data_IF_800255582415
#
_entry.id   IF_800255582415
#
_cell.length_a   1.000
_cell.length_b   1.000
_cell.length_c   1.000
_cell.angle_alpha   90.00
_cell.angle_beta   90.00
_cell.angle_gamma   90.00
#
_symmetry.space_group_name_H-M   'P 1'
#
loop_
_entity.id
_entity.type
_entity.pdbx_description
1 polymer ?
#
# COMPACT_ATOMS: atom_id res chain seq x y z
N UNK A 1 46.06 -8.71 -7.95
CA UNK A 1 44.75 -8.25 -8.18
C UNK A 1 44.23 -8.17 -9.41
N UNK A 2 44.59 -7.89 -10.54
CA UNK A 2 44.49 -8.01 -11.84
C UNK A 2 43.63 -9.28 -12.37
N UNK A 3 43.95 -10.09 -11.63
CA UNK A 3 43.12 -11.68 -11.75
C UNK A 3 41.54 -11.37 -10.90
N UNK A 4 41.54 -10.69 -10.48
CA UNK A 4 40.23 -10.90 -9.11
C UNK A 4 39.17 -10.26 -10.24
N UNK A 5 38.29 -11.06 -10.80
CA UNK A 5 37.04 -9.96 -10.86
C UNK A 5 36.48 -9.74 -10.27
N UNK A 6 35.33 -8.49 -10.66
CA UNK A 6 34.43 -7.93 -9.78
C UNK A 6 34.78 -6.87 -8.59
N UNK A 7 36.35 -6.33 -8.83
CA UNK A 7 37.12 -5.56 -7.99
C UNK A 7 37.34 -4.10 -8.47
N UNK A 8 37.31 -3.00 -7.99
CA UNK A 8 38.11 -1.63 -8.25
C UNK A 8 38.96 -1.73 -7.54
N UNK A 9 40.52 -1.52 -8.10
CA UNK A 9 41.02 -0.94 -6.64
C UNK A 9 42.45 -0.24 -7.79
N UNK A 10 43.04 0.93 -6.18
CA UNK A 10 43.58 1.75 -7.10
C UNK A 10 45.32 0.80 -6.91
N UNK A 11 45.79 1.51 -8.23
CA UNK A 11 47.59 0.81 -8.78
C UNK A 11 48.03 1.93 -8.27
N UNK A 12 48.83 2.01 -7.04
CA UNK A 12 50.28 2.40 -6.62
C UNK A 12 51.14 2.47 -7.38
N UNK A 13 52.14 3.38 -8.09
CA UNK A 13 53.02 3.18 -8.72
C UNK A 13 54.22 2.56 -7.67
N UNK A 14 54.99 1.48 -7.35
CA UNK A 14 56.30 0.85 -7.34
C UNK A 14 56.63 1.98 -5.86
N UNK A 15 56.07 1.09 -4.58
CA UNK A 15 56.96 1.14 -3.44
C UNK A 15 55.87 -0.22 -2.89
N UNK A 16 56.77 -1.12 -1.80
CA UNK A 16 56.45 -1.95 -1.36
C UNK A 16 56.07 -2.17 0.06
N UNK A 17 54.75 -1.71 -0.03
CA UNK A 17 53.92 -1.19 0.82
C UNK A 17 53.85 -2.29 2.40
N UNK A 18 54.94 -2.22 3.20
CA UNK A 18 54.73 -2.93 4.45
C UNK A 18 53.68 -2.72 5.42
N UNK A 19 53.42 -1.27 5.26
CA UNK A 19 52.41 -0.62 6.32
C UNK A 19 50.94 -0.10 5.55
N UNK A 20 50.02 -1.50 5.79
CA UNK A 20 48.59 -1.28 5.72
C UNK A 20 47.87 -0.99 7.11
N UNK A 21 48.86 0.25 7.71
CA UNK A 21 48.37 1.10 9.03
C UNK A 21 48.12 2.09 8.78
N UNK A 22 48.25 2.79 7.64
CA UNK A 22 48.12 4.11 7.72
C UNK A 22 46.75 4.97 6.50
N UNK A 23 45.10 4.01 6.44
CA UNK A 23 44.37 4.48 5.99
C UNK A 23 42.91 4.29 6.32
N UNK A 24 43.27 5.42 7.36
CA UNK A 24 42.51 6.66 7.55
C UNK A 24 42.40 7.40 8.11
N UNK A 25 43.37 8.81 7.14
CA UNK A 25 43.32 10.33 7.87
C UNK A 25 44.19 11.19 6.41
N UNK A 26 42.84 12.24 6.09
CA UNK A 26 42.55 13.07 5.67
C UNK A 26 43.97 13.34 4.38
N UNK A 27 43.91 13.50 2.72
CA UNK A 27 44.33 14.92 2.32
C UNK A 27 44.07 15.09 1.08
N UNK A 28 42.96 15.55 0.73
CA UNK A 28 43.25 16.43 -0.74
C UNK A 28 44.49 17.59 -0.59
N UNK A 29 45.62 16.84 -1.55
CA UNK A 29 46.16 17.31 -2.31
C UNK A 29 47.77 16.79 -2.83
N UNK A 30 47.90 16.10 -3.43
CA UNK A 30 49.15 16.14 -4.60
C UNK A 30 48.81 15.03 -5.75
N UNK A 31 49.33 15.69 -6.74
CA UNK A 31 49.04 15.61 -8.35
C UNK A 31 49.81 14.30 -8.47
N UNK A 32 49.50 13.42 -8.03
CA UNK A 32 49.63 11.77 -9.00
C UNK A 32 48.36 11.07 -9.77
N UNK A 33 48.71 10.89 -11.11
CA UNK A 33 47.35 10.47 -11.64
C UNK A 33 47.41 9.13 -11.16
N UNK A 34 46.40 8.56 -10.08
CA UNK A 34 46.31 7.43 -9.53
C UNK A 34 45.16 6.59 -10.21
N UNK A 35 45.81 5.66 -11.03
CA UNK A 35 44.85 4.86 -11.98
C UNK A 35 44.25 4.08 -11.18
N UNK A 36 43.12 4.27 -11.22
CA UNK A 36 41.71 3.07 -11.01
C UNK A 36 41.70 2.15 -11.83
N UNK A 37 42.21 0.71 -11.49
CA UNK A 37 41.83 -0.12 -12.07
C UNK A 37 40.41 -0.92 -11.92
N UNK A 38 39.73 -1.46 -12.52
CA UNK A 38 38.32 -1.73 -13.05
C UNK A 38 38.66 -3.46 -13.50
N UNK A 39 38.46 -4.08 -12.63
CA UNK A 39 38.48 -5.78 -13.31
C UNK A 39 37.53 -6.13 -14.09
N UNK A 40 37.18 -7.27 -14.68
CA UNK A 40 35.97 -7.55 -15.04
C UNK A 40 35.13 -8.17 -14.08
N UNK A 41 33.82 -7.64 -14.83
CA UNK A 41 32.54 -8.57 -13.63
C UNK A 41 33.02 -9.77 -13.96
N UNK A 42 32.39 -10.56 -12.57
CA UNK A 42 31.98 -11.67 -11.93
C UNK A 42 30.71 -12.10 -12.65
N UNK A 43 30.61 -13.33 -13.01
CA UNK A 43 29.93 -13.71 -13.43
C UNK A 43 29.07 -14.14 -12.50
N UNK A 44 27.60 -13.93 -12.84
CA UNK A 44 26.32 -13.98 -12.02
C UNK A 44 26.27 -16.04 -11.27
N UNK A 45 26.36 -15.60 -10.03
CA UNK A 45 26.07 -17.21 -9.17
C UNK A 45 24.91 -17.59 -9.93
N UNK A 46 24.24 -18.92 -9.66
CA UNK A 46 22.92 -19.18 -9.43
C UNK A 46 22.13 -18.97 -8.74
N UNK A 47 20.80 -18.47 -8.71
CA UNK A 47 20.12 -17.87 -7.58
C UNK A 47 19.71 -19.22 -6.47
N UNK A 48 20.11 -20.65 -7.47
CA UNK A 48 19.72 -21.63 -6.18
C UNK A 48 20.98 -21.69 -4.79
N UNK A 49 21.84 -21.41 -5.18
CA UNK A 49 23.27 -21.34 -4.56
C UNK A 49 22.99 -20.28 -3.81
N UNK A 50 21.76 -19.70 -3.47
CA UNK A 50 21.66 -17.90 -2.63
C UNK A 50 20.85 -18.92 -1.20
N UNK A 51 21.66 -18.47 -0.11
CA UNK A 51 21.40 -19.29 0.90
C UNK A 51 19.93 -18.90 1.36
N UNK A 52 18.93 -19.60 1.90
CA UNK A 52 17.84 -19.70 2.80
C UNK A 52 17.72 -19.23 4.12
N UNK A 53 17.32 -17.88 3.83
CA UNK A 53 17.81 -17.48 5.34
C UNK A 53 16.92 -17.69 6.79
N UNK A 54 15.75 -18.02 6.63
CA UNK A 54 14.81 -18.43 7.34
C UNK A 54 14.55 -20.01 8.54
N UNK A 55 15.16 -20.07 9.42
CA UNK A 55 15.33 -21.72 9.95
C UNK A 55 14.82 -21.34 11.36
N UNK A 56 14.15 -20.13 12.29
CA UNK A 56 12.90 -19.78 12.97
C UNK A 56 12.52 -19.17 12.94
N UNK A 57 11.55 -18.55 13.21
CA UNK A 57 10.57 -17.06 12.93
C UNK A 57 9.81 -16.90 14.04
N UNK A 58 10.98 -17.03 15.49
CA UNK A 58 10.50 -16.72 16.83
C UNK A 58 10.26 -15.35 17.02
N UNK A 59 11.79 -14.49 16.28
CA UNK A 59 11.89 -13.09 16.46
C UNK A 59 11.31 -12.61 15.07
N UNK A 60 10.35 -13.23 13.87
CA UNK A 60 9.91 -12.75 13.14
C UNK A 60 8.49 -12.63 13.22
N UNK A 61 7.56 -13.04 13.99
CA UNK A 61 6.53 -13.61 14.93
C UNK A 61 5.24 -11.73 14.09
N UNK A 62 6.11 -11.10 14.59
CA UNK A 62 5.43 -10.05 13.71
C UNK A 62 6.04 -9.29 12.66
N UNK A 63 6.66 -9.73 12.15
CA UNK A 63 7.23 -8.96 11.18
C UNK A 63 6.69 -9.67 9.82
N UNK A 64 6.89 -8.55 8.37
CA UNK A 64 6.96 -9.01 7.00
C UNK A 64 8.08 -9.38 6.35
N UNK A 65 8.09 -10.53 6.37
CA UNK A 65 9.11 -11.82 5.76
C UNK A 65 9.57 -11.68 4.32
N UNK A 66 10.26 -11.09 4.01
CA UNK A 66 10.81 -11.47 2.52
C UNK A 66 11.54 -12.47 1.85
N UNK A 67 10.89 -12.66 1.06
CA UNK A 67 10.75 -13.51 -0.01
C UNK A 67 11.67 -13.16 -1.52
N UNK A 68 12.60 -13.96 -2.15
CA UNK A 68 12.70 -13.81 -3.76
C UNK A 68 13.30 -15.29 -4.35
N UNK A 69 12.52 -15.60 -5.28
CA UNK A 69 12.65 -16.40 -5.94
C UNK A 69 12.75 -15.87 -7.57
N UNK A 70 12.86 -14.43 -7.89
CA UNK A 70 14.18 -14.06 -9.08
C UNK A 70 14.64 -13.09 -8.94
N UNK A 71 15.65 -12.51 -9.66
CA UNK A 71 16.37 -11.50 -9.17
C UNK A 71 16.95 -11.19 -10.98
N UNK A 72 17.01 -9.58 -10.81
CA UNK A 72 16.76 -8.86 -11.83
C UNK A 72 15.72 -8.35 -11.99
N UNK A 73 15.28 -7.57 -13.70
CA UNK A 73 14.53 -6.91 -14.26
C UNK A 73 14.30 -6.90 -15.43
N UNK A 74 13.07 -7.17 -16.61
CA UNK A 74 13.35 -6.98 -18.12
C UNK A 74 13.21 -5.99 -18.72
N UNK A 75 12.81 -4.87 -17.50
CA UNK A 75 12.66 -3.47 -18.04
C UNK A 75 13.77 -2.43 -17.76
N UNK A 76 13.75 -1.34 -17.98
CA UNK A 76 15.25 -0.67 -18.44
C UNK A 76 14.55 0.75 -17.70
N UNK A 77 13.32 0.64 -16.45
CA UNK A 77 13.22 2.19 -16.10
C UNK A 77 14.24 3.11 -15.59
N UNK A 78 14.52 3.76 -16.24
CA UNK A 78 15.67 4.60 -15.75
C UNK A 78 15.99 5.20 -13.92
N UNK A 79 14.94 5.04 -13.57
CA UNK A 79 14.94 5.02 -11.72
C UNK A 79 15.36 4.13 -11.35
N UNK A 80 15.38 2.96 -11.92
CA UNK A 80 15.65 1.62 -10.61
C UNK A 80 16.70 1.31 -11.31
N UNK A 81 17.24 0.70 -9.85
CA UNK A 81 18.65 0.11 -9.97
C UNK A 81 18.70 -1.44 -10.27
N UNK A 82 17.43 -1.64 -10.51
CA UNK A 82 17.59 -2.99 -11.34
C UNK A 82 17.25 -3.41 -12.81
N UNK A 83 17.36 -2.29 -13.61
CA UNK A 83 17.83 -1.83 -14.38
C UNK A 83 19.06 -1.97 -15.35
N UNK A 84 19.79 -2.21 -13.97
CA UNK A 84 21.45 -2.10 -14.76
C UNK A 84 21.99 -3.57 -15.05
N UNK A 85 21.10 -4.52 -14.20
CA UNK A 85 21.14 -6.35 -15.02
C UNK A 85 19.74 -6.59 -15.57
N UNK A 86 20.38 -6.86 -16.55
CA UNK A 86 19.43 -6.86 -17.99
C UNK A 86 18.75 -8.32 -17.91
N UNK A 87 19.10 -9.56 -17.32
CA UNK A 87 19.03 -11.11 -17.32
C UNK A 87 18.13 -11.20 -15.77
N UNK A 88 16.86 -11.87 -16.34
CA UNK A 88 16.13 -12.49 -14.83
C UNK A 88 16.85 -13.88 -14.90
N UNK A 89 17.36 -13.91 -13.20
CA UNK A 89 17.57 -15.04 -12.85
C UNK A 89 16.43 -16.00 -11.93
N UNK A 90 16.14 -17.17 -12.02
CA UNK A 90 14.84 -18.06 -11.66
C UNK A 90 15.64 -18.81 -10.46
N UNK A 91 14.95 -18.61 -9.20
CA UNK A 91 15.37 -20.04 -8.70
C UNK A 91 14.57 -21.79 -9.24
N UNK A 92 15.32 -22.50 -8.70
CA UNK A 92 14.42 -23.76 -9.05
C UNK A 92 12.87 -24.02 -8.40
N UNK A 93 11.81 -23.96 -9.26
CA UNK A 93 10.63 -24.29 -8.55
C UNK A 93 10.80 -24.93 -7.57
N UNK A 94 11.77 -26.64 -7.47
CA UNK A 94 11.80 -27.43 -6.44
C UNK A 94 12.15 -26.48 -5.01
N UNK A 95 13.09 -26.45 -5.20
CA UNK A 95 13.49 -25.23 -3.84
C UNK A 95 12.32 -24.63 -3.49
N UNK A 96 11.83 -23.49 -4.25
CA UNK A 96 10.88 -22.37 -3.97
C UNK A 96 9.60 -23.06 -3.60
N UNK A 97 8.83 -24.24 -4.15
CA UNK A 97 8.20 -25.30 -3.69
C UNK A 97 8.15 -25.71 -1.41
N UNK A 98 9.54 -25.90 -1.34
CA UNK A 98 9.97 -26.37 -0.25
C UNK A 98 10.06 -25.07 0.85
N UNK A 99 10.44 -23.85 -0.27
CA UNK A 99 11.07 -22.94 0.82
C UNK A 99 9.53 -21.99 1.38
N UNK A 100 8.38 -22.43 0.83
CA UNK A 100 7.04 -21.72 0.38
C UNK A 100 6.38 -22.91 1.67
N UNK A 101 6.22 -23.93 1.44
CA UNK A 101 6.16 -25.07 2.52
C UNK A 101 6.84 -24.54 3.88
N UNK A 102 7.59 -24.32 3.82
CA UNK A 102 8.55 -23.96 5.43
C UNK A 102 7.44 -22.49 5.44
N UNK A 103 7.18 -21.38 5.04
CA UNK A 103 6.46 -20.26 5.56
C UNK A 103 4.86 -21.06 5.77
N UNK A 104 4.14 -21.68 5.37
CA UNK A 104 3.01 -21.93 5.32
C UNK A 104 2.65 -22.98 6.67
N UNK A 105 4.07 -24.14 7.33
CA UNK A 105 4.09 -24.70 8.17
C UNK A 105 4.05 -23.35 9.45
N UNK A 106 4.90 -22.70 9.33
CA UNK A 106 5.50 -21.54 10.42
C UNK A 106 4.16 -20.68 10.29
N UNK A 107 3.25 -20.45 9.58
CA UNK A 107 2.13 -19.67 9.66
C UNK A 107 2.15 -18.38 9.65
N UNK A 108 3.57 -17.86 8.42
CA UNK A 108 4.66 -16.34 8.61
C UNK A 108 2.87 -15.97 8.17
N UNK A 109 2.93 -14.60 8.69
CA UNK A 109 1.29 -13.67 8.68
C UNK A 109 1.40 -12.66 7.35
N UNK A 110 2.62 -12.51 6.75
CA UNK A 110 2.67 -12.08 5.74
C UNK A 110 4.48 -12.30 4.72
N UNK A 111 4.44 -12.73 3.75
CA UNK A 111 5.71 -12.78 3.28
C UNK A 111 5.38 -12.25 1.90
N UNK A 112 6.24 -11.08 1.90
CA UNK A 112 6.45 -9.99 0.89
C UNK A 112 7.46 -10.46 -0.07
N UNK A 113 7.40 -10.79 -1.86
CA UNK A 113 8.17 -11.17 -2.70
C UNK A 113 8.84 -9.75 -2.82
N UNK A 114 10.51 -9.68 -3.10
CA UNK A 114 11.28 -8.71 -3.40
C UNK A 114 11.13 -9.01 -5.27
N UNK A 115 10.89 -9.76 -5.80
CA UNK A 115 10.66 -9.85 -6.92
C UNK A 115 10.51 -8.97 -8.07
N UNK A 116 11.62 -8.13 -8.53
CA UNK A 116 10.76 -6.65 -9.23
C UNK A 116 9.93 -6.28 -10.05
N UNK A 117 10.03 -7.68 -11.07
CA UNK A 117 8.14 -8.23 -11.61
C UNK A 117 8.24 -9.95 -11.59
N UNK A 118 7.49 -9.41 -10.29
CA UNK A 118 6.87 -11.36 -10.03
C UNK A 118 6.51 -12.22 -11.35
N UNK A 119 5.32 -11.41 -12.12
CA UNK A 119 4.72 -11.98 -13.53
C UNK A 119 5.37 -11.50 -14.71
N UNK A 120 6.67 -11.57 -14.56
CA UNK A 120 7.36 -11.30 -16.02
C UNK A 120 7.75 -12.82 -16.48
N UNK A 121 7.66 -13.84 -15.85
CA UNK A 121 7.10 -15.18 -16.50
C UNK A 121 6.16 -16.09 -16.03
N UNK A 122 5.04 -16.06 -16.74
CA UNK A 122 4.15 -16.72 -16.75
C UNK A 122 4.13 -18.06 -15.88
N UNK A 123 5.03 -18.74 -16.71
CA UNK A 123 5.13 -20.50 -16.21
C UNK A 123 5.42 -20.06 -14.58
N UNK A 124 6.52 -19.59 -14.35
CA UNK A 124 7.08 -19.45 -12.77
C UNK A 124 6.18 -18.82 -12.29
N UNK A 125 5.35 -18.02 -12.45
CA UNK A 125 4.28 -17.49 -11.28
C UNK A 125 3.01 -17.80 -11.20
N UNK A 126 2.13 -18.60 -12.29
CA UNK A 126 1.39 -19.85 -12.22
C UNK A 126 2.02 -20.81 -11.50
N UNK A 127 3.20 -21.93 -11.45
CA UNK A 127 3.26 -22.40 -10.28
C UNK A 127 3.45 -22.19 -9.28
N UNK A 128 3.85 -21.00 -8.87
CA UNK A 128 4.16 -20.47 -7.40
C UNK A 128 2.22 -20.43 -7.18
N UNK A 129 1.35 -19.80 -7.81
CA UNK A 129 -0.14 -19.21 -7.62
C UNK A 129 -0.80 -20.65 -7.29
N UNK A 130 0.09 -21.44 -8.07
CA UNK A 130 -1.08 -22.94 -8.07
C UNK A 130 -0.79 -23.39 -6.61
N UNK A 131 0.49 -23.19 -6.78
CA UNK A 131 1.28 -24.61 -4.84
C UNK A 131 0.61 -23.57 -3.70
N UNK A 132 0.96 -21.83 -3.64
CA UNK A 132 -0.33 -21.41 -2.39
C UNK A 132 -1.36 -21.48 -2.88
N UNK A 133 -2.42 -21.85 -3.70
CA UNK A 133 -3.82 -21.88 -3.66
C UNK A 133 -3.94 -23.33 -2.95
N UNK A 134 -3.18 -24.43 -3.28
CA UNK A 134 -3.44 -25.84 -3.14
C UNK A 134 -3.00 -26.07 -1.74
N UNK A 135 -1.59 -25.30 -1.27
CA UNK A 135 -1.53 -25.78 0.27
C UNK A 135 -1.68 -24.45 1.13
N UNK A 136 -3.08 -23.86 0.88
CA UNK A 136 -3.27 -22.63 1.77
C UNK A 136 -3.92 -22.77 3.25
N UNK A 137 -3.39 -22.20 4.33
CA UNK A 137 -3.50 -22.62 5.72
C UNK A 137 -4.45 -21.96 6.41
N UNK A 138 -5.13 -21.02 5.56
CA UNK A 138 -6.13 -19.69 5.97
C UNK A 138 -5.61 -19.17 6.64
N UNK A 139 -4.33 -18.35 6.75
CA UNK A 139 -3.27 -17.62 7.38
C UNK A 139 -1.96 -16.84 6.76
N UNK A 140 -1.92 -17.47 5.98
CA UNK A 140 -0.56 -16.82 5.68
C UNK A 140 -0.73 -15.80 4.24
N UNK A 141 -0.47 -15.09 4.42
CA UNK A 141 -0.60 -13.79 3.01
C UNK A 141 0.65 -13.42 2.31
N UNK A 142 0.60 -13.59 0.97
CA UNK A 142 1.52 -13.22 0.08
C UNK A 142 1.28 -12.23 -0.51
N UNK A 143 2.27 -11.31 -0.68
CA UNK A 143 2.79 -9.85 -0.89
C UNK A 143 3.42 -10.10 -2.22
N UNK A 144 2.76 -9.35 -3.47
CA UNK A 144 3.62 -9.57 -4.75
C UNK A 144 3.95 -8.09 -5.41
N UNK A 145 4.93 -8.08 -5.79
CA UNK A 145 5.11 -6.78 -6.45
C UNK A 145 4.97 -6.78 -8.11
N UNK A 146 4.20 -6.88 -9.33
CA UNK A 146 3.48 -7.18 -10.39
C UNK A 146 3.62 -6.11 -11.57
N UNK A 147 2.88 -6.40 -12.61
CA UNK A 147 2.78 -5.39 -13.72
C UNK A 147 1.35 -5.91 -14.33
N UNK A 148 0.43 -5.20 -13.68
CA UNK A 148 -0.84 -5.71 -14.18
C UNK A 148 -1.30 -5.68 -15.42
N UNK A 149 -0.88 -4.79 -16.43
CA UNK A 149 -1.24 -5.05 -17.69
C UNK A 149 -0.47 -6.27 -18.66
N UNK A 150 0.46 -6.82 -18.08
CA UNK A 150 0.75 -8.43 -18.50
C UNK A 150 0.19 -9.06 -18.15
N UNK A 151 -0.81 -9.13 -16.96
CA UNK A 151 -1.60 -10.10 -16.33
C UNK A 151 -2.58 -10.84 -17.72
N UNK A 152 -2.94 -11.84 -17.83
CA UNK A 152 -3.79 -12.66 -18.49
C UNK A 152 -5.15 -12.80 -18.45
N UNK A 153 -6.18 -12.87 -18.89
CA UNK A 153 -7.61 -13.63 -18.87
C UNK A 153 -7.42 -14.65 -17.94
N UNK A 154 -6.52 -15.34 -18.07
CA UNK A 154 -6.01 -16.77 -17.32
C UNK A 154 -5.75 -16.93 -15.88
N UNK A 155 -4.58 -16.41 -16.01
CA UNK A 155 -4.43 -15.79 -14.45
C UNK A 155 -5.48 -15.07 -13.61
N UNK A 156 -5.65 -13.89 -14.28
CA UNK A 156 -7.28 -13.25 -13.30
C UNK A 156 -8.09 -13.84 -12.86
N UNK A 157 -8.75 -14.88 -13.49
CA UNK A 157 -9.69 -16.15 -13.22
C UNK A 157 -8.78 -17.03 -12.12
N UNK A 158 -7.84 -17.41 -12.34
CA UNK A 158 -7.71 -18.53 -11.46
C UNK A 158 -7.45 -17.20 -10.21
N UNK A 159 -7.00 -16.46 -9.74
CA UNK A 159 -6.72 -15.45 -8.45
C UNK A 159 -7.89 -14.73 -8.04
N UNK A 160 -8.55 -14.87 -8.92
CA UNK A 160 -9.94 -14.76 -8.28
C UNK A 160 -10.70 -15.70 -7.61
N UNK A 161 -10.33 -16.87 -7.63
CA UNK A 161 -10.44 -18.34 -6.60
C UNK A 161 -9.73 -18.19 -5.40
N UNK A 162 -8.99 -17.20 -5.34
CA UNK A 162 -8.53 -17.34 -3.96
C UNK A 162 -9.30 -16.77 -2.83
N UNK A 163 -8.96 -17.46 -1.21
CA UNK A 163 -9.43 -16.61 -0.08
C UNK A 163 -9.20 -15.37 -0.19
N UNK A 164 -10.30 -14.93 0.20
CA UNK A 164 -10.18 -13.37 0.99
C UNK A 164 -8.38 -13.13 1.70
N UNK A 165 -8.25 -12.18 0.79
CA UNK A 165 -6.61 -12.04 1.80
C UNK A 165 -5.89 -13.28 1.49
N UNK A 166 -5.67 -14.15 0.87
CA UNK A 166 -4.44 -14.83 0.26
C UNK A 166 -3.22 -13.65 -0.64
N UNK A 167 -3.95 -13.10 -1.39
CA UNK A 167 -2.38 -12.39 -2.17
C UNK A 167 -2.87 -10.79 -1.77
N UNK A 168 -1.80 -10.47 -2.36
CA UNK A 168 -2.01 -8.31 -2.11
C UNK A 168 -0.87 -8.27 -3.53
N UNK A 169 -1.20 -7.58 -4.51
CA UNK A 169 -0.77 -7.11 -5.33
C UNK A 169 -0.41 -5.64 -5.27
N UNK A 170 0.96 -5.38 -5.53
CA UNK A 170 1.82 -3.82 -5.63
C UNK A 170 1.98 -3.99 -7.43
N UNK A 171 0.90 -3.07 -7.98
CA UNK A 171 0.94 -2.31 -8.73
C UNK A 171 1.74 -1.28 -9.16
N UNK A 172 2.90 -0.98 -9.83
CA UNK A 172 3.59 -0.11 -10.56
C UNK A 172 2.82 1.00 -11.55
N UNK A 173 2.30 1.91 -11.33
CA UNK A 173 1.53 2.78 -12.53
C UNK A 173 3.02 3.68 -12.56
N UNK A 174 3.43 4.80 -11.73
CA UNK A 174 4.44 5.54 -11.52
C UNK A 174 3.90 6.48 -12.01
N UNK A 175 3.29 6.79 -13.45
CA UNK A 175 3.03 8.00 -13.98
C UNK A 175 1.68 7.76 -14.98
N UNK A 176 0.85 8.72 -15.26
CA UNK A 176 -0.63 8.40 -16.59
C UNK A 176 0.08 9.33 -17.20
N UNK A 177 0.87 10.43 -16.95
CA UNK A 177 1.26 11.22 -17.96
C UNK A 177 2.45 10.02 -19.42
N UNK A 178 2.12 10.49 -20.48
CA UNK A 178 3.00 9.58 -21.64
C UNK A 178 4.46 10.04 -21.73
N UNK A 179 4.14 11.49 -22.14
CA UNK A 179 6.06 12.26 -22.03
C UNK A 179 6.75 11.63 -20.76
N UNK A 180 6.15 11.62 -19.35
CA UNK A 180 7.14 10.90 -18.03
C UNK A 180 7.27 9.59 -18.25
N UNK A 181 6.05 8.80 -19.20
CA UNK A 181 6.34 6.97 -18.99
C UNK A 181 7.56 6.97 -20.31
N UNK A 182 7.91 7.72 -21.18
CA UNK A 182 8.63 7.99 -22.20
C UNK A 182 9.94 8.32 -22.08
N UNK A 183 9.91 9.08 -21.27
CA UNK A 183 11.44 9.58 -20.43
C UNK A 183 11.79 8.71 -19.13
N UNK A 184 11.34 8.07 -18.82
CA UNK A 184 11.46 7.27 -17.50
C UNK A 184 12.08 5.72 -18.66
N UNK A 185 12.03 5.23 -19.51
CA UNK A 185 11.68 4.17 -20.09
C UNK A 185 10.98 2.83 -19.76
N UNK A 186 9.58 3.33 -18.93
CA UNK A 186 8.87 2.37 -18.68
C UNK A 186 7.85 2.32 -19.67
N UNK A 187 7.86 0.66 -19.87
CA UNK A 187 7.14 0.11 -20.71
C UNK A 187 5.70 -0.49 -20.07
N UNK A 188 4.37 0.16 -20.44
CA UNK A 188 3.12 -0.17 -19.70
C UNK A 188 2.23 0.38 -20.76
N UNK A 189 1.27 -0.65 -21.02
CA UNK A 189 -0.07 -0.01 -21.47
C UNK A 189 -1.06 0.15 -20.24
N UNK A 190 -1.46 1.59 -20.61
CA UNK A 190 -2.52 1.83 -19.31
C UNK A 190 -3.66 1.72 -19.46
N UNK A 191 -4.37 1.69 -20.42
CA UNK A 191 -5.48 0.81 -20.99
C UNK A 191 -5.86 -0.14 -20.10
N UNK A 192 -4.91 -1.14 -20.66
CA UNK A 192 -5.03 -2.95 -20.49
C UNK A 192 -4.61 -2.95 -18.70
N UNK A 193 -3.79 -1.72 -18.24
CA UNK A 193 -3.36 -1.98 -16.37
C UNK A 193 -4.64 -1.69 -16.26
N UNK A 194 -5.46 -0.54 -16.22
CA UNK A 194 -7.16 -0.22 -16.01
C UNK A 194 -7.97 -1.03 -15.99
N UNK A 195 -7.88 -2.12 -17.12
CA UNK A 195 -9.06 -2.94 -17.46
C UNK A 195 -9.27 -4.14 -16.03
N UNK A 196 -7.64 -4.50 -16.34
CA UNK A 196 -6.85 -5.86 -15.59
C UNK A 196 -7.07 -5.39 -14.17
N UNK A 197 -6.95 -4.37 -13.54
CA UNK A 197 -7.40 -3.85 -11.92
C UNK A 197 -8.58 -3.72 -11.82
N UNK A 198 -9.61 -3.24 -12.54
CA UNK A 198 -10.68 -3.43 -12.40
C UNK A 198 -11.23 -4.93 -12.52
N UNK A 199 -10.93 -5.46 -13.07
CA UNK A 199 -11.13 -7.43 -13.24
C UNK A 199 -10.98 -7.95 -11.88
N UNK A 200 -9.66 -7.88 -11.39
CA UNK A 200 -9.01 -8.41 -10.18
C UNK A 200 -9.92 -8.08 -8.97
N UNK A 201 -10.34 -7.10 -9.33
CA UNK A 201 -11.40 -5.87 -7.88
C UNK A 201 -12.20 -6.45 -7.62
N UNK A 202 -13.09 -7.96 -9.07
CA UNK A 202 -14.78 -7.80 -8.99
C UNK A 202 -14.74 -8.57 -7.87
N UNK A 203 -14.35 -9.71 -7.45
CA UNK A 203 -14.34 -10.49 -6.11
C UNK A 203 -14.12 -9.91 -4.45
N UNK A 204 -13.23 -8.50 -4.85
CA UNK A 204 -12.72 -8.04 -3.64
C UNK A 204 -11.89 -8.83 -2.39
N UNK A 205 -11.44 -9.98 -3.23
CA UNK A 205 -10.34 -10.93 -2.55
C UNK A 205 -8.83 -11.02 -2.55
N UNK A 206 -8.88 -9.81 -3.36
CA UNK A 206 -7.10 -9.25 -3.74
C UNK A 206 -6.90 -8.06 -3.11
N UNK A 207 -5.96 -7.72 -2.07
CA UNK A 207 -5.49 -6.32 -1.23
C UNK A 207 -5.01 -5.66 -3.05
N UNK A 208 -5.49 -4.67 -3.76
CA UNK A 208 -4.79 -3.72 -4.54
C UNK A 208 -3.63 -2.64 -4.24
N UNK A 209 -2.75 -2.54 -4.30
CA UNK A 209 -1.37 -1.57 -4.10
C UNK A 209 -0.98 -0.87 -5.48
N UNK A 210 -1.87 0.59 -5.67
CA UNK A 210 -1.17 1.14 -6.63
C UNK A 210 0.06 2.34 -6.31
N UNK A 211 1.02 2.45 -7.58
CA UNK A 211 2.42 3.34 -7.02
C UNK A 211 2.10 4.43 -7.54
N UNK A 212 2.30 5.25 -7.69
CA UNK A 212 2.96 6.43 -8.16
C UNK A 212 3.85 7.32 -7.75
N UNK A 213 5.12 8.10 -8.62
CA UNK A 213 6.44 8.54 -8.01
C UNK A 213 6.10 9.86 -8.50
N UNK A 214 6.36 10.74 -7.55
CA UNK A 214 6.18 12.19 -7.73
C UNK A 214 7.86 12.71 -7.94
N UNK A 215 7.91 13.79 -8.88
CA UNK A 215 9.27 14.77 -9.29
C UNK A 215 9.71 13.38 -10.74
N UNK A 216 9.29 12.85 -11.10
CA UNK A 216 9.54 11.82 -12.52
C UNK A 216 10.07 13.54 -13.11
N UNK A 217 10.93 13.32 -14.39
CA UNK A 217 11.36 14.07 -15.64
C UNK A 217 9.56 13.79 -16.29
N UNK A 218 9.24 15.16 -17.10
CA UNK A 218 7.95 16.03 -17.33
C UNK A 218 6.84 16.10 -16.83
N UNK A 219 7.12 15.86 -15.53
CA UNK A 219 5.84 15.60 -14.03
C UNK A 219 6.13 17.25 -13.57
N UNK A 220 5.61 18.08 -13.95
CA UNK A 220 4.61 19.13 -13.02
C UNK A 220 3.15 18.54 -11.98
N UNK A 221 3.08 19.40 -11.48
CA UNK A 221 1.67 19.27 -10.61
C UNK A 221 0.49 18.67 -10.83
N UNK A 222 -0.21 19.75 -12.21
CA UNK A 222 -0.60 19.82 -12.52
C UNK A 222 -0.87 18.18 -13.82
N UNK A 223 0.11 17.39 -14.27
CA UNK A 223 0.04 16.25 -14.48
C UNK A 223 0.17 15.81 -14.12
N UNK A 224 0.87 15.70 -12.76
CA UNK A 224 0.64 14.66 -11.43
C UNK A 224 -0.84 14.64 -10.53
N UNK A 225 -1.28 16.15 -10.66
CA UNK A 225 -2.87 15.87 -10.06
C UNK A 225 -3.58 14.81 -11.65
N UNK A 226 -3.55 15.35 -12.69
CA UNK A 226 -4.54 14.10 -13.38
C UNK A 226 -3.59 12.38 -13.29
N UNK A 227 -2.54 11.72 -12.88
CA UNK A 227 -2.14 11.05 -12.67
C UNK A 227 -2.58 10.35 -11.20
N UNK A 228 -2.90 11.54 -10.23
CA UNK A 228 -3.29 11.24 -8.98
C UNK A 228 -4.82 10.30 -9.20
N UNK A 229 -5.55 11.16 -10.15
CA UNK A 229 -7.36 11.38 -10.05
C UNK A 229 -7.36 9.69 -11.31
N UNK A 230 -6.55 9.78 -12.12
CA UNK A 230 -6.81 8.53 -12.81
C UNK A 230 -6.22 7.10 -12.01
N UNK A 231 -5.33 7.36 -11.06
CA UNK A 231 -5.06 6.31 -10.27
C UNK A 231 -6.36 5.91 -9.14
N UNK A 232 -6.79 7.19 -8.60
CA UNK A 232 -7.60 7.26 -7.89
C UNK A 232 -8.70 6.44 -8.32
N UNK A 233 -9.31 6.57 -9.71
CA UNK A 233 -10.32 6.21 -10.33
C UNK A 233 -10.01 4.46 -10.49
N UNK A 234 -9.27 4.19 -10.38
CA UNK A 234 -9.28 2.85 -10.12
C UNK A 234 -9.53 1.84 -9.17
N UNK A 235 -9.64 2.75 -8.25
CA UNK A 235 -10.32 2.37 -6.95
C UNK A 235 -9.43 1.60 -5.98
N UNK A 236 -7.81 1.69 -6.05
CA UNK A 236 -7.21 1.15 -5.36
C UNK A 236 -7.14 0.86 -3.77
N UNK A 237 -7.26 -0.54 -2.95
CA UNK A 237 -7.46 -0.54 -1.98
C UNK A 237 -6.43 0.38 -0.75
N UNK A 238 -5.23 0.64 -1.63
CA UNK A 238 -3.85 1.43 -1.50
C UNK A 238 -3.45 2.16 -2.25
N UNK A 239 -3.48 3.74 -2.33
CA UNK A 239 -2.26 4.62 -3.50
C UNK A 239 -1.26 4.89 -2.65
N UNK A 240 -0.33 4.71 -3.13
CA UNK A 240 0.83 5.06 -2.62
C UNK A 240 1.56 6.57 -3.57
N UNK A 241 1.72 7.32 -2.46
CA UNK A 241 2.34 8.71 -3.43
C UNK A 241 4.21 8.10 -2.32
N UNK A 242 4.63 8.04 -3.96
CA UNK A 242 6.38 7.35 -3.82
C UNK A 242 6.97 9.36 -4.43
N UNK A 243 8.10 8.94 -3.60
CA UNK A 243 8.88 10.65 -4.17
C UNK A 243 10.09 9.64 -4.78
N UNK A 244 10.24 10.27 -6.07
CA UNK A 244 11.74 10.10 -6.92
C UNK A 244 13.06 9.96 -5.84
N UNK A 245 13.49 8.80 -5.48
CA UNK A 245 15.08 8.71 -4.99
C UNK A 245 15.96 8.69 -6.39
N UNK A 246 16.95 9.15 -6.30
CA UNK A 246 18.25 9.61 -7.30
C UNK A 246 19.12 8.18 -6.96
N UNK A 247 18.87 7.20 -7.37
CA UNK A 247 19.72 5.99 -6.79
C UNK A 247 21.15 5.90 -7.62
N UNK A 248 22.14 6.21 -6.83
CA UNK A 248 23.50 6.55 -7.06
C UNK A 248 23.61 4.88 -8.38
N UNK A 249 24.03 5.30 -9.55
CA UNK A 249 24.37 3.93 -10.55
C UNK A 249 23.31 4.02 -11.86
N UNK A 250 22.02 4.27 -11.36
CA UNK A 250 20.59 4.39 -12.16
C UNK A 250 20.88 5.43 -13.57
N UNK A 251 20.02 4.94 -14.36
CA UNK A 251 20.46 5.99 -15.53
C UNK A 251 19.68 7.53 -15.25
N UNK A 252 18.61 7.40 -14.15
CA UNK A 252 18.07 9.11 -13.63
C UNK A 252 19.29 9.33 -13.16
N UNK A 253 20.19 9.02 -11.99
CA UNK A 253 21.59 9.52 -11.42
C UNK A 253 22.58 10.38 -12.81
N UNK A 254 22.58 9.56 -13.60
CA UNK A 254 23.01 10.45 -14.99
C UNK A 254 22.41 11.70 -15.57
N UNK A 255 21.09 11.53 -15.86
CA UNK A 255 20.42 12.51 -16.08
C UNK A 255 20.31 14.03 -15.43
N UNK A 256 20.66 13.13 -13.62
CA UNK A 256 20.03 14.47 -12.46
C UNK A 256 20.18 15.59 -13.07
N UNK A 257 21.23 16.51 -13.41
CA UNK A 257 21.92 17.48 -14.09
C UNK A 257 20.76 18.00 -15.48
N UNK A 258 21.17 17.20 -16.06
CA UNK A 258 19.97 17.69 -17.02
C UNK A 258 18.40 17.84 -17.00
N UNK A 259 18.00 17.16 -16.33
CA UNK A 259 16.47 17.03 -15.54
C UNK A 259 16.19 18.35 -14.69
N UNK A 260 17.53 19.27 -14.25
CA UNK A 260 17.29 19.98 -13.31
C UNK A 260 16.96 19.29 -11.82
N UNK A 261 17.09 18.00 -11.52
CA UNK A 261 17.12 17.81 -10.46
C UNK A 261 17.92 17.85 -9.26
N UNK A 262 17.07 18.90 -7.82
CA UNK A 262 17.70 18.57 -6.70
C UNK A 262 17.34 17.33 -5.70
N UNK A 263 18.40 16.93 -5.47
CA UNK A 263 17.42 15.81 -4.39
C UNK A 263 18.49 15.47 -2.96
N UNK A 264 18.26 14.59 -2.33
CA UNK A 264 19.28 14.70 -0.81
C UNK A 264 20.36 14.03 -1.08
N UNK A 265 21.81 14.71 -0.73
CA UNK A 265 23.01 14.36 -0.95
C UNK A 265 22.97 12.58 -0.14
N UNK A 266 21.90 12.37 1.08
CA UNK A 266 22.24 11.52 1.43
C UNK A 266 20.77 10.57 2.16
N UNK A 267 20.93 9.26 1.59
CA UNK A 267 20.13 8.20 1.90
C UNK A 267 18.34 9.06 2.64
N UNK A 268 17.48 9.14 1.65
CA UNK A 268 16.81 8.26 1.01
C UNK A 268 17.34 8.82 0.10
N UNK A 269 17.96 9.72 -0.66
CA UNK A 269 18.33 10.26 -1.96
C UNK A 269 16.88 11.07 -2.09
N UNK A 270 16.01 11.58 -1.63
CA UNK A 270 14.93 11.68 -2.39
C UNK A 270 14.77 13.15 -3.48
N UNK A 271 13.94 13.34 -4.06
CA UNK A 271 13.83 14.60 -4.45
C UNK A 271 13.15 15.80 -4.54
N UNK A 272 13.86 16.76 -4.22
CA UNK A 272 13.55 18.55 -3.81
C UNK A 272 13.04 19.14 -4.63
N UNK A 273 13.34 19.27 -6.21
CA UNK A 273 12.58 19.52 -7.12
C UNK A 273 13.21 19.38 -8.37
N UNK A 274 12.57 19.32 -9.46
CA UNK A 274 13.06 19.22 -10.69
C UNK A 274 13.04 20.52 -11.60
N UNK A 275 12.82 20.62 -12.81
CA UNK A 275 13.07 21.45 -13.86
C UNK A 275 11.17 21.83 -13.95
N UNK A 276 10.76 20.61 -13.88
CA UNK A 276 9.07 20.72 -13.57
C UNK A 276 7.82 20.98 -12.82
N UNK A 277 8.87 20.28 -11.54
CA UNK A 277 8.39 21.05 -10.11
C UNK A 277 9.14 21.51 -9.02
N UNK A 278 9.06 22.90 -9.02
CA UNK A 278 8.99 23.22 -7.69
C UNK A 278 9.16 22.93 -6.60
N UNK A 279 10.12 23.00 -5.66
CA UNK A 279 10.19 22.82 -3.79
C UNK A 279 8.74 23.38 -3.32
N UNK A 280 7.77 24.17 -3.72
CA UNK A 280 7.11 24.07 -2.95
C UNK A 280 5.46 23.46 -3.24
N UNK A 281 5.24 22.86 -4.85
CA UNK A 281 4.72 21.93 -5.36
C UNK A 281 5.16 20.37 -4.52
N UNK A 282 6.38 20.19 -4.77
CA UNK A 282 7.01 19.29 -3.77
C UNK A 282 6.38 18.71 -2.32
N UNK A 283 6.42 19.81 -2.14
CA UNK A 283 5.56 20.40 -0.72
C UNK A 283 4.15 20.03 -0.19
N UNK A 284 3.67 20.53 -1.32
CA UNK A 284 2.13 20.29 -1.49
C UNK A 284 2.05 18.64 -1.99
N UNK A 285 2.41 18.37 -2.93
CA UNK A 285 2.40 16.87 -2.74
C UNK A 285 2.71 15.44 -1.62
N UNK A 286 3.59 16.25 -0.62
CA UNK A 286 4.35 15.70 0.57
C UNK A 286 2.97 15.65 1.38
N UNK A 287 2.33 17.16 1.78
CA UNK A 287 1.06 17.00 2.55
C UNK A 287 0.08 16.36 1.47
N UNK A 288 -0.06 15.68 0.74
CA UNK A 288 -1.41 15.28 0.19
C UNK A 288 -0.77 13.50 0.29
N UNK A 289 0.43 13.21 0.42
CA UNK A 289 0.94 11.45 0.94
C UNK A 289 0.29 11.91 1.72
N UNK A 290 1.07 12.04 3.02
CA UNK A 290 0.49 12.40 4.65
C UNK A 290 -1.02 11.98 4.70
N UNK A 291 -2.10 12.77 4.65
CA UNK A 291 -3.26 12.45 4.64
C UNK A 291 -4.16 11.79 3.51
N UNK A 292 -3.41 11.45 2.36
CA UNK A 292 -4.08 10.09 1.81
C UNK A 292 -3.56 8.71 2.50
N UNK A 293 -2.30 8.22 2.66
CA UNK A 293 -1.82 7.52 3.78
C UNK A 293 -2.90 7.05 5.27
N UNK A 294 -3.13 8.25 5.66
CA UNK A 294 -4.43 8.53 7.15
C UNK A 294 -5.22 8.54 6.91
N UNK A 295 -6.14 8.70 5.69
CA UNK A 295 -7.19 9.01 5.33
C UNK A 295 -8.11 7.57 4.44
N UNK A 296 -7.14 7.33 3.08
CA UNK A 296 -7.71 6.17 2.32
C UNK A 296 -7.20 5.33 2.67
N UNK A 297 -5.81 5.48 2.60
CA UNK A 297 -5.02 3.54 2.69
C UNK A 297 -5.34 3.11 4.47
N UNK A 298 -5.74 3.84 5.04
CA UNK A 298 -5.89 2.95 6.39
C UNK A 298 -7.41 2.56 6.07
N UNK A 299 -7.89 2.54 5.34
CA UNK A 299 -9.87 1.62 5.21
C UNK A 299 -10.40 2.03 6.31
N UNK A 300 -10.30 2.75 6.98
CA UNK A 300 -11.23 3.99 8.41
C UNK A 300 -12.29 4.38 7.79
N UNK A 301 -12.23 4.83 6.72
CA UNK A 301 -13.38 6.19 6.84
C UNK A 301 -14.08 6.02 5.13
N UNK A 302 -13.91 4.49 5.00
CA UNK A 302 -14.49 5.17 3.34
C UNK A 302 -15.69 5.38 3.38
N UNK A 303 -16.82 5.20 4.31
CA UNK A 303 -18.01 5.86 3.59
C UNK A 303 -18.03 7.68 3.90
N UNK A 304 -17.45 8.07 4.83
CA UNK A 304 -17.54 9.34 4.89
C UNK A 304 -16.16 10.32 4.18
N UNK A 305 -15.09 9.92 3.49
CA UNK A 305 -14.40 10.37 2.60
C UNK A 305 -15.04 9.57 1.28
N UNK A 306 -15.39 9.05 0.95
CA UNK A 306 -16.37 9.17 -0.01
C UNK A 306 -17.23 10.21 -0.55
N UNK A 307 -18.07 10.42 0.63
CA UNK A 307 -18.77 11.06 0.33
C UNK A 307 -18.48 12.74 0.36
N UNK A 308 -17.20 12.79 1.00
CA UNK A 308 -16.81 14.07 1.49
C UNK A 308 -15.78 14.72 -0.43
N UNK A 309 -15.45 13.09 -0.93
CA UNK A 309 -14.90 13.15 -2.06
C UNK A 309 -15.39 13.74 -3.46
N UNK A 310 -16.72 13.17 -3.32
CA UNK A 310 -17.80 13.52 -4.13
C UNK A 310 -18.60 14.54 -4.16
N UNK A 311 -18.05 15.58 -3.30
CA UNK A 311 -18.43 16.98 -3.04
C UNK A 311 -16.92 18.22 -3.47
N UNK A 312 -16.39 17.55 -3.94
CA UNK A 312 -15.06 18.39 -4.43
C UNK A 312 -15.12 18.30 -6.13
N UNK A 313 -13.92 18.65 -6.92
CA UNK A 313 -13.83 18.87 -8.34
C UNK A 313 -13.48 17.34 -8.89
N UNK A 314 -12.77 16.98 -8.04
CA UNK A 314 -12.38 15.70 -7.81
C UNK A 314 -11.17 15.43 -6.89
N UNK A 315 -10.95 14.14 -6.62
CA UNK A 315 -10.31 13.63 -5.77
C UNK A 315 -8.99 14.17 -5.39
N UNK A 316 -7.61 14.38 -6.24
CA UNK A 316 -6.88 15.33 -5.88
C UNK A 316 -6.97 16.91 -5.27
N UNK A 317 -8.10 17.39 -5.78
CA UNK A 317 -8.77 18.33 -4.94
C UNK A 317 -9.44 18.25 -4.06
N UNK A 318 -9.83 17.70 -3.25
CA UNK A 318 -9.95 17.05 -1.95
C UNK A 318 -8.89 17.05 -0.72
N UNK A 319 -7.88 15.90 -1.56
CA UNK A 319 -6.68 16.06 -0.84
C UNK A 319 -5.89 16.78 -0.72
N UNK A 320 -5.59 18.22 -1.44
CA UNK A 320 -5.12 19.08 -1.63
C UNK A 320 -5.80 20.64 -0.47
N UNK A 321 -7.22 20.31 -0.41
CA UNK A 321 -7.76 20.77 0.34
C UNK A 321 -7.51 20.54 2.30
N UNK A 322 -7.70 18.82 2.14
CA UNK A 322 -7.28 18.85 3.46
C UNK A 322 -5.99 19.02 4.15
N UNK A 323 -4.79 18.14 3.42
CA UNK A 323 -3.20 19.01 3.32
C UNK A 323 -2.99 20.35 3.60
N UNK A 324 -3.70 21.43 3.18
CA UNK A 324 -3.74 22.89 3.42
C UNK A 324 -4.64 22.76 4.93
N UNK A 325 -5.35 22.08 5.11
CA UNK A 325 -6.28 22.42 6.83
C UNK A 325 -5.25 21.37 7.52
N UNK A 326 -4.41 20.83 7.51
CA UNK A 326 -3.78 20.16 8.04
C UNK A 326 -2.55 20.77 8.42
N UNK A 327 -1.66 21.47 7.34
CA UNK A 327 -0.69 22.71 7.81
C UNK A 327 -1.63 24.05 8.34
N UNK A 328 -2.22 24.67 8.12
CA UNK A 328 -2.73 25.99 8.89
C UNK A 328 -3.29 25.34 10.29
N UNK A 329 -3.80 23.81 10.86
CA UNK A 329 -4.06 23.72 12.34
C UNK A 329 -2.10 23.11 13.14
N UNK A 330 -1.20 22.92 11.98
CA UNK A 330 -0.04 22.67 12.84
C UNK A 330 0.01 20.81 12.87
N UNK A 331 -1.30 20.21 12.26
CA UNK A 331 -1.32 18.85 12.31
C UNK A 331 0.21 17.91 12.05
N UNK A 332 0.68 18.40 11.12
CA UNK A 332 1.72 17.63 10.55
C UNK A 332 2.67 17.65 11.75
N UNK A 333 2.43 18.00 12.43
CA UNK A 333 3.66 18.22 13.65
C UNK A 333 3.37 17.46 14.84
N UNK A 334 2.38 17.20 14.75
CA UNK A 334 2.10 15.91 16.13
C UNK A 334 1.38 14.93 15.85
N UNK A 335 1.25 13.71 16.50
CA UNK A 335 1.11 12.67 16.18
C UNK A 335 -0.63 12.23 16.73
N UNK A 336 -1.69 11.83 15.83
CA UNK A 336 -2.59 11.95 16.02
C UNK A 336 -3.08 10.50 16.38
N UNK A 337 -4.06 10.17 17.38
CA UNK A 337 -4.46 9.04 17.44
C UNK A 337 -5.49 8.90 16.40
N UNK A 338 -6.37 7.88 16.18
CA UNK A 338 -7.33 7.33 16.03
C UNK A 338 -8.39 7.66 15.95
N UNK A 339 -9.08 8.07 17.29
CA UNK A 339 -10.24 9.37 17.71
C UNK A 339 -10.33 10.75 17.28
N UNK A 340 -8.74 11.12 16.80
CA UNK A 340 -7.96 12.29 16.70
C UNK A 340 -8.57 12.76 14.95
N UNK A 341 -7.88 11.69 14.60
CA UNK A 341 -8.46 11.82 12.92
C UNK A 341 -10.03 11.92 12.54
N UNK A 342 -10.77 11.03 13.08
CA UNK A 342 -12.27 11.73 13.08
C UNK A 342 -12.56 12.58 13.48
N UNK A 343 -12.00 13.45 14.38
CA UNK A 343 -12.39 14.84 14.79
C UNK A 343 -12.18 15.50 14.40
N UNK A 344 -10.70 15.55 13.26
CA UNK A 344 -10.33 16.61 12.38
C UNK A 344 -11.02 16.71 11.59
N UNK A 345 -11.67 15.34 10.80
CA UNK A 345 -12.09 15.45 9.74
C UNK A 345 -13.53 15.84 9.92
N UNK A 346 -14.49 15.25 10.63
CA UNK A 346 -15.00 16.54 11.00
C UNK A 346 -15.17 17.79 11.32
N UNK A 347 -14.01 18.45 11.97
CA UNK A 347 -13.65 19.87 12.15
C UNK A 347 -13.26 20.50 10.46
N UNK A 348 -13.04 19.79 9.48
CA UNK A 348 -12.60 19.98 8.23
C UNK A 348 -14.01 19.78 7.43
N UNK A 349 -14.83 19.05 7.87
CA UNK A 349 -16.11 18.62 7.18
C UNK A 349 -17.37 20.39 7.69
N UNK A 350 -16.65 20.77 8.93
CA UNK A 350 -17.49 21.80 9.24
C UNK A 350 -17.13 23.67 8.69
N UNK A 351 -15.50 22.91 8.41
CA UNK A 351 -14.56 24.52 7.98
C UNK A 351 -15.49 24.63 6.47
N UNK A 352 -15.61 23.57 5.52
CA UNK A 352 -15.69 23.43 4.10
C UNK A 352 -17.32 23.75 4.26
N UNK A 353 -18.10 23.62 5.30
CA UNK A 353 -19.59 24.13 5.38
C UNK A 353 -20.47 22.86 4.71
N UNK A 354 -19.78 21.47 4.83
CA UNK A 354 -20.31 20.43 4.55
C UNK A 354 -21.82 20.06 5.33
N UNK A 355 -22.35 19.47 4.66
CA UNK A 355 -23.73 19.35 5.75
C UNK A 355 -23.09 18.09 6.79
N UNK A 356 -22.78 18.48 7.90
CA UNK A 356 -22.35 18.05 8.99
C UNK A 356 -23.56 16.71 9.65
N UNK A 357 -24.46 16.66 9.43
CA UNK A 357 -25.57 15.86 9.87
C UNK A 357 -25.14 14.70 9.26
N UNK A 358 -25.05 14.82 8.08
CA UNK A 358 -24.76 13.61 7.03
C UNK A 358 -22.92 13.43 7.44
N UNK A 359 -22.06 13.71 7.31
CA UNK A 359 -21.32 13.76 7.82
C UNK A 359 -21.22 13.15 9.33
N UNK A 360 -21.67 13.17 10.34
CA UNK A 360 -21.59 13.03 11.38
C UNK A 360 -22.09 11.13 11.27
N UNK A 361 -23.07 10.98 10.67
CA UNK A 361 -23.85 9.72 10.46
C UNK A 361 -22.34 8.85 9.97
N UNK A 362 -21.65 9.08 8.82
CA UNK A 362 -20.94 8.51 8.18
C UNK A 362 -19.83 7.89 8.85
N UNK A 363 -19.23 9.53 9.62
CA UNK A 363 -18.49 8.67 10.63
C UNK A 363 -18.39 8.06 12.14
N UNK A 364 -20.15 7.94 11.95
CA UNK A 364 -19.99 6.90 13.07
C UNK A 364 -20.48 5.40 12.90
N UNK A 365 -21.04 5.44 11.13
CA UNK A 365 -20.60 4.33 10.58
C UNK A 365 -19.05 3.50 10.20
N UNK A 366 -18.71 4.14 10.25
CA UNK A 366 -16.42 4.13 9.70
C UNK A 366 -16.44 3.64 11.31
N UNK A 367 -16.63 4.49 12.04
CA UNK A 367 -15.98 4.17 13.31
C UNK A 367 -16.73 2.57 14.14
N UNK A 368 -17.59 2.91 14.21
CA UNK A 368 -18.20 1.05 14.50
C UNK A 368 -17.97 0.33 13.41
N UNK A 369 -17.88 0.09 12.04
CA UNK A 369 -17.39 -0.64 11.22
C UNK A 369 -15.50 -1.20 11.74
N UNK A 370 -14.88 -0.13 12.55
CA UNK A 370 -13.89 0.08 12.70
C UNK A 370 -13.69 -1.11 14.29
N UNK A 371 -14.36 -0.42 14.91
CA UNK A 371 -13.89 -0.48 16.36
C UNK A 371 -15.53 -0.29 17.36
N UNK A 372 -15.09 -1.61 18.11
CA UNK A 372 -16.61 -1.73 19.27
C UNK A 372 -16.19 -0.33 20.52
N UNK A 373 -16.07 0.89 20.09
CA UNK A 373 -15.85 1.97 21.18
C UNK A 373 -16.51 1.87 22.14
N UNK A 374 -16.29 2.16 23.61
CA UNK A 374 -16.64 1.98 24.50
C UNK A 374 -16.49 3.63 24.79
N UNK A 375 -15.92 4.71 24.38
CA UNK A 375 -15.86 6.16 24.85
C UNK A 375 -16.26 6.35 23.44
N UNK A 376 -17.08 7.33 22.87
CA UNK A 376 -17.45 8.28 21.81
C UNK A 376 -16.82 9.25 21.38
N UNK A 377 -16.26 9.20 20.35
CA UNK A 377 -15.45 10.84 20.20
C UNK A 377 -16.39 12.15 20.58
N UNK A 378 -15.63 13.41 21.04
CA UNK A 378 -16.04 14.02 21.50
C UNK A 378 -17.32 15.43 21.03
N UNK A 379 -17.32 14.66 18.84
CA UNK A 379 -18.52 15.42 18.54
C UNK A 379 -19.74 14.36 18.27
N UNK A 380 -19.44 13.20 19.09
CA UNK A 380 -20.77 12.52 19.35
C UNK A 380 -21.50 12.21 20.94
N UNK A 381 -20.32 12.92 21.62
CA UNK A 381 -20.83 13.45 22.90
C UNK A 381 -22.58 13.37 23.26
N UNK A 382 -22.97 12.81 23.96
CA UNK A 382 -24.59 12.99 24.37
C UNK A 382 -25.74 12.39 24.10
N UNK A 383 -25.22 11.26 22.66
CA UNK A 383 -26.35 10.69 22.22
C UNK A 383 -27.22 10.09 22.76
N UNK A 384 -27.86 9.61 24.07
CA UNK A 384 -28.68 8.95 24.72
C UNK A 384 -30.21 8.35 23.93
N UNK A 385 -30.07 7.06 24.09
CA UNK A 385 -30.92 6.00 23.47
C UNK A 385 -32.10 6.22 24.27
N UNK A 386 -32.88 6.56 23.55
CA UNK A 386 -34.67 6.37 24.18
C UNK A 386 -34.70 5.28 24.95
N UNK A 387 -35.53 5.31 26.10
CA UNK A 387 -36.20 4.10 26.74
C UNK A 387 -36.47 2.58 25.35
N UNK A 388 -37.47 3.59 24.67
CA UNK A 388 -38.22 2.48 23.56
C UNK A 388 -36.64 1.59 22.77
N UNK A 389 -36.09 2.55 22.19
CA UNK A 389 -34.49 1.73 21.47
C UNK A 389 -33.83 0.99 22.36
N UNK A 390 -33.66 1.23 24.13
CA UNK A 390 -32.98 0.17 24.49
C UNK A 390 -33.80 -1.07 24.95
N UNK A 391 -35.42 -0.80 24.71
CA UNK A 391 -35.83 -2.26 25.13
C UNK A 391 -36.19 -2.79 23.27
N UNK A 392 -35.75 -2.26 22.34
CA UNK A 392 -35.86 -3.41 21.11
C UNK A 392 -34.75 -3.47 20.67
N UNK A 393 -33.08 -2.82 21.51
CA UNK A 393 -31.81 -3.59 21.70
C UNK A 393 -32.02 -5.18 22.50
N UNK A 394 -32.38 -5.18 23.53
CA UNK A 394 -33.25 -6.05 24.63
C UNK A 394 -33.51 -7.15 23.64
N UNK A 395 -34.73 -6.75 23.41
CA UNK A 395 -35.95 -7.83 22.74
C UNK A 395 -34.59 -8.02 21.64
N UNK A 396 -34.32 -7.55 20.60
CA UNK A 396 -33.29 -8.00 19.44
C UNK A 396 -32.19 -9.19 20.39
N UNK A 397 -31.56 -9.10 21.09
CA UNK A 397 -30.84 -9.63 21.11
C UNK A 397 -31.02 -10.93 22.11
N UNK A 398 -32.43 -11.32 23.19
CA UNK A 398 -33.00 -12.28 23.65
C UNK A 398 -33.47 -13.27 22.69
N UNK A 399 -34.18 -12.46 21.45
CA UNK A 399 -34.65 -12.98 20.12
C UNK A 399 -33.63 -14.03 19.72
N UNK A 400 -32.00 -13.37 19.34
CA UNK A 400 -31.23 -13.52 18.33
C UNK A 400 -30.54 -14.95 19.63
N UNK A 401 -30.74 -14.94 20.86
CA UNK A 401 -30.09 -15.93 21.56
C UNK A 401 -31.00 -17.32 21.41
N UNK A 402 -31.86 -17.25 20.54
CA UNK A 402 -32.40 -18.05 20.31
C UNK A 402 -32.90 -18.83 18.77
N UNK A 403 -32.69 -17.82 18.21
CA UNK A 403 -33.08 -17.93 16.58
C UNK A 403 -31.46 -18.21 15.38
N UNK A 404 -30.35 -17.58 16.35
CA UNK A 404 -29.39 -17.61 15.69
C UNK A 404 -29.34 -16.93 14.12
N UNK A 405 -30.34 -16.26 13.92
CA UNK A 405 -30.66 -15.44 12.34
C UNK A 405 -29.71 -14.47 12.14
N UNK A 406 -28.75 -13.95 12.76
CA UNK A 406 -28.00 -12.72 12.40
C UNK A 406 -26.54 -13.39 13.03
N UNK A 407 -26.38 -13.58 14.25
CA UNK A 407 -24.74 -14.04 14.71
C UNK A 407 -25.12 -15.49 15.18
N UNK A 408 -24.90 -16.65 14.30
CA UNK A 408 -24.60 -17.87 15.02
C UNK A 408 -23.64 -18.19 15.47
N UNK A 409 -22.51 -17.44 14.93
CA UNK A 409 -21.32 -18.11 15.75
C UNK A 409 -20.87 -17.62 16.91
N UNK A 410 -22.01 -17.08 17.90
CA UNK A 410 -22.35 -17.25 19.56
C UNK A 410 -22.92 -18.01 20.43
N UNK A 411 -22.51 -19.32 20.40
CA UNK A 411 -23.78 -20.23 20.92
C UNK A 411 -23.17 -20.48 22.36
N UNK A 412 -21.59 -19.98 22.59
CA UNK A 412 -21.61 -20.47 23.99
C UNK A 412 -21.97 -18.85 24.95
N UNK A 413 -22.26 -18.08 24.31
CA UNK A 413 -22.58 -16.67 25.03
C UNK A 413 -23.87 -16.39 25.15
N UNK A 414 -24.13 -15.85 26.28
CA UNK A 414 -25.67 -15.06 26.41
C UNK A 414 -25.75 -13.90 25.78
N UNK A 415 -27.24 -13.66 25.98
CA UNK A 415 -27.31 -12.26 25.06
C UNK A 415 -26.93 -10.90 26.02
N UNK A 416 -26.63 -10.53 26.85
CA UNK A 416 -25.75 -9.98 27.48
C UNK A 416 -24.38 -9.70 27.29
N UNK A 417 -23.42 -11.47 26.82
CA UNK A 417 -22.54 -11.29 26.09
C UNK A 417 -22.39 -10.62 24.92
N UNK A 418 -23.23 -11.26 24.47
CA UNK A 418 -23.26 -10.80 23.02
C UNK A 418 -23.44 -9.50 22.50
N UNK A 419 -24.76 -8.91 22.98
CA UNK A 419 -24.96 -7.68 23.11
C UNK A 419 -23.25 -6.70 23.59
N UNK A 420 -22.65 -7.14 24.06
CA UNK A 420 -20.75 -6.37 24.70
C UNK A 420 -19.87 -6.65 23.35
N UNK A 421 -20.66 -7.91 22.26
CA UNK A 421 -19.41 -8.32 21.54
C UNK A 421 -19.64 -8.07 19.98
N UNK A 422 -21.04 -7.38 20.26
CA UNK A 422 -21.28 -6.85 19.25
C UNK A 422 -21.67 -5.01 19.40
N UNK A 423 -22.01 -4.42 18.01
CA UNK A 423 -22.61 -3.18 18.17
C UNK A 423 -24.18 -3.00 17.51
N UNK A 424 -25.02 -2.51 17.63
CA UNK A 424 -25.95 -1.67 16.68
C UNK A 424 -26.30 -0.20 17.09
N UNK A 425 -26.68 0.08 15.80
CA UNK A 425 -26.74 1.75 15.42
C UNK A 425 -27.85 2.42 14.80
N UNK A 426 -28.43 3.49 15.00
CA UNK A 426 -29.48 3.24 14.01
C UNK A 426 -29.26 4.80 12.76
N UNK A 427 -29.17 4.40 11.82
CA UNK A 427 -28.73 5.72 10.69
C UNK A 427 -30.43 5.89 10.05
N UNK A 428 -30.14 7.22 9.68
CA UNK A 428 -31.14 8.06 8.90
C UNK A 428 -31.06 7.80 7.49
N UNK A 429 -29.86 7.08 7.08
CA UNK A 429 -29.92 6.92 5.69
C UNK A 429 -29.23 5.39 5.55
N UNK A 430 -29.12 4.91 4.32
CA UNK A 430 -28.87 3.41 3.67
C UNK A 430 -27.24 3.75 3.55
N UNK A 431 -26.39 3.40 4.73
CA UNK A 431 -24.50 4.03 4.38
C UNK A 431 -24.65 3.05 3.97
N UNK A 432 -25.06 0.73 4.55
CA UNK A 432 -24.43 0.19 3.36
C UNK A 432 -24.95 0.04 2.16
N UNK A 433 -26.00 0.41 1.66
CA UNK A 433 -26.14 0.49 0.28
C UNK A 433 -25.20 1.69 -0.41
N UNK A 434 -25.06 2.78 0.08
CA UNK A 434 -24.53 3.90 -0.27
C UNK A 434 -23.04 3.33 -0.44
N UNK A 435 -22.34 2.69 0.35
CA UNK A 435 -20.96 2.02 -0.01
C UNK A 435 -21.32 0.81 -1.17
N UNK A 436 -22.21 0.54 -1.48
CA UNK A 436 -22.37 -0.55 -2.75
C UNK A 436 -22.79 -0.18 -4.10
N UNK A 437 -23.65 1.11 -4.47
CA UNK A 437 -24.73 1.65 -5.79
C UNK A 437 -23.46 3.54 -5.66
N UNK A 438 -23.12 3.75 -4.41
CA UNK A 438 -22.69 5.17 -4.24
C UNK A 438 -23.62 6.52 -4.46
N UNK A 439 -24.79 5.62 -4.23
CA UNK A 439 -26.04 6.91 -3.41
C UNK A 439 -26.60 6.57 -2.70
N UNK A 440 -26.64 7.89 -1.87
CA UNK A 440 -27.17 7.99 -0.52
C UNK A 440 -28.59 8.26 -0.32
N UNK A 441 -29.02 6.84 0.19
CA UNK A 441 -30.38 7.38 0.29
C UNK A 441 -31.34 6.94 1.61
N UNK A 442 -31.44 8.60 1.77
CA UNK A 442 -32.87 8.61 3.05
C UNK A 442 -33.66 7.47 3.26
N UNK A 443 -33.24 6.63 4.21
CA UNK A 443 -34.00 5.82 4.95
C UNK A 443 -33.49 5.12 6.00
N UNK A 444 -34.71 4.58 6.95
CA UNK A 444 -34.26 4.58 8.67
C UNK A 444 -33.64 2.90 8.20
N UNK A 445 -32.69 2.87 8.79
CA UNK A 445 -31.99 1.70 9.21
C UNK A 445 -31.18 1.19 10.61
N UNK A 446 -31.41 -0.04 10.93
CA UNK A 446 -30.92 -0.86 12.02
C UNK A 446 -29.36 -1.66 11.88
N UNK A 447 -27.98 -1.12 11.99
CA UNK A 447 -26.91 -1.63 11.35
C UNK A 447 -26.69 -2.99 12.88
N UNK A 448 -26.12 -3.64 12.48
CA UNK A 448 -25.17 -4.60 13.34
C UNK A 448 -24.06 -4.52 12.69
N UNK A 449 -23.18 -4.44 13.78
CA UNK A 449 -21.83 -4.67 13.48
C UNK A 449 -21.39 -6.12 14.08
N UNK A 450 -20.40 -6.95 13.52
CA UNK A 450 -20.41 -8.27 13.84
C UNK A 450 -18.76 -7.83 14.16
N UNK A 451 -17.90 -7.67 14.99
CA UNK A 451 -16.14 -8.07 15.52
C UNK A 451 -15.93 -8.85 15.54
N UNK A 452 -16.35 -10.31 15.66
CA UNK A 452 -15.95 -11.38 15.89
C UNK A 452 -15.66 -12.63 14.28
N UNK A 453 -16.10 -11.55 13.74
CA UNK A 453 -15.94 -11.45 12.00
C UNK A 453 -15.35 -10.47 11.28
N UNK A 454 -14.58 -10.62 10.93
CA UNK A 454 -14.17 -9.27 10.33
C UNK A 454 -13.54 -9.36 8.64
N UNK A 455 -13.48 -8.96 7.72
CA UNK A 455 -13.13 -8.67 6.35
C UNK A 455 -11.28 -8.68 6.54
N UNK A 456 -10.46 -10.03 5.80
CA UNK A 456 -9.52 -9.66 6.08
C UNK A 456 -8.48 -8.66 5.58
N UNK A 457 -9.11 -8.20 4.34
CA UNK A 457 -8.49 -6.63 3.67
C UNK A 457 -8.71 -5.80 4.52
N UNK A 458 -10.09 -4.98 4.61
CA UNK A 458 -10.16 -4.01 5.25
C UNK A 458 -9.79 -3.85 7.29
N UNK A 459 -9.98 -5.07 7.43
CA UNK A 459 -10.49 -5.25 9.09
C UNK A 459 -11.73 -4.37 9.50
N UNK A 460 -12.73 -4.37 8.46
CA UNK A 460 -14.52 -3.88 8.94
C UNK A 460 -14.35 -5.17 9.83
N UNK A 461 -15.48 -4.73 10.74
CA UNK A 461 -16.26 -5.98 11.20
C UNK A 461 -17.58 -5.82 9.98
N UNK A 462 -18.47 -7.29 10.44
CA UNK A 462 -19.54 -7.67 9.40
C UNK A 462 -20.27 -7.01 9.47
N UNK A 463 -20.92 -6.26 8.56
CA UNK A 463 -22.04 -5.42 8.41
C UNK A 463 -23.46 -5.86 8.33
N UNK A 464 -24.50 -6.25 8.81
CA UNK A 464 -25.68 -6.65 8.65
C UNK A 464 -27.04 -5.18 8.59
N UNK A 465 -27.54 -5.06 7.29
CA UNK A 465 -29.15 -4.55 8.35
C UNK A 465 -30.10 -5.48 8.90
N UNK A 466 -30.25 -4.69 10.32
CA UNK A 466 -31.09 -6.27 10.63
C UNK A 466 -32.69 -5.42 10.36
N UNK A 467 -33.41 -6.12 9.53
CA UNK A 467 -35.17 -5.85 9.52
C UNK A 467 -35.87 -6.11 10.84
N UNK A 468 -36.48 -5.22 11.06
CA UNK A 468 -37.90 -5.69 11.47
C UNK A 468 -38.72 -6.59 11.21
#
# INVERSE_FOLDING_TARGET
MEQIEGIAYRKQSGKEDTEAQKFIKSSDNASEKTEIIITNARPCMSLDDVVFPYHDMKDLKNRIVYYETSRGCPYGCSYCLSSVEKNVRFRSMELVKKELQFFLDQKVPQVKFVDRTFNCNEKHTMEIWQYIKEHDNGITNFHFELSADILTKKEIEYVRTFRDGLVQFEIGVQSTNPDTIQAIHRKMDLDRLKENVAMVHQERNIHQHLDLIAGLPYEDLQSFHRSFNDVYAMQPDQLQLGFLKVLKGSPMHRMAKEYGIQYHSKPPYEVLSTTWLPYEDARTLKGIEEVVERYYNSLQFESSLRYLVEQEQDAFAFFEKLALFFTQNGYFNVKQSRMQNYEILYAFAKKEQRNVDIVKELLIYDLYARENVKKEPDFLENRMLTEEKKEKLRAFYQSEAQREKYLPDYPDYNWKQVMRMTHMEWFSYDIVQYLQDGILYEKKTLVLFDYQKRNPLSYQAKVQIVRE
#
